data_IF_039554622578
#
_entry.id   IF_039554622578
#
_cell.length_a   1.000
_cell.length_b   1.000
_cell.length_c   1.000
_cell.angle_alpha   90.00
_cell.angle_beta   90.00
_cell.angle_gamma   90.00
#
_symmetry.space_group_name_H-M   'P 1'
#
loop_
_entity.id
_entity.type
_entity.pdbx_description
1 polymer ?
#
# COMPACT_ATOMS: atom_id res chain seq x y z
N UNK A 1 -10.13 20.79 -15.80
CA UNK A 1 -9.22 20.60 -14.63
C UNK A 1 -8.34 21.76 -14.18
N UNK A 2 -8.60 21.57 -13.22
CA UNK A 2 -8.17 22.59 -11.98
C UNK A 2 -6.99 22.47 -11.98
N UNK A 3 -5.65 23.76 -11.77
CA UNK A 3 -4.55 23.52 -11.61
C UNK A 3 -4.65 23.89 -10.26
N UNK A 4 -5.19 23.52 -8.92
CA UNK A 4 -5.61 23.70 -7.57
C UNK A 4 -4.73 22.50 -6.62
N UNK A 5 -4.17 21.86 -7.39
CA UNK A 5 -3.73 20.08 -6.78
C UNK A 5 -1.88 20.02 -6.53
N UNK A 6 -1.25 21.07 -6.91
CA UNK A 6 0.02 20.71 -6.94
C UNK A 6 0.98 21.65 -6.01
N UNK A 7 1.96 20.84 -5.25
CA UNK A 7 2.09 21.17 -4.34
C UNK A 7 3.91 21.20 -3.90
N UNK A 8 4.49 22.40 -3.62
CA UNK A 8 6.07 21.84 -2.96
C UNK A 8 5.63 20.85 -2.14
N UNK A 9 6.86 20.17 -1.60
CA UNK A 9 7.19 19.33 -0.53
C UNK A 9 6.87 19.61 0.98
N UNK A 10 7.19 21.44 0.93
CA UNK A 10 7.21 21.62 2.11
C UNK A 10 5.06 22.15 2.29
N UNK A 11 4.48 22.37 1.36
CA UNK A 11 3.90 22.55 1.57
C UNK A 11 2.72 21.51 2.00
N UNK A 12 3.04 19.96 1.24
CA UNK A 12 2.71 19.29 1.14
C UNK A 12 2.74 18.71 3.13
N UNK A 13 3.79 18.91 3.04
CA UNK A 13 4.05 18.87 4.95
C UNK A 13 3.28 19.42 5.75
N UNK A 14 3.04 20.47 5.76
CA UNK A 14 2.27 21.65 6.49
C UNK A 14 0.59 20.90 6.10
N UNK A 15 0.10 20.77 5.33
CA UNK A 15 -0.80 20.25 5.04
C UNK A 15 -1.61 18.83 5.73
N UNK A 16 -0.49 17.87 5.60
CA UNK A 16 -0.71 16.38 5.93
C UNK A 16 -0.39 16.22 6.88
N UNK A 17 0.62 17.02 7.65
CA UNK A 17 0.21 17.02 9.01
C UNK A 17 2.45 16.38 9.66
N UNK A 18 2.28 16.78 10.86
CA UNK A 18 3.79 17.03 11.72
C UNK A 18 4.09 16.27 12.70
N UNK A 19 3.97 14.34 12.71
CA UNK A 19 5.32 13.73 12.76
C UNK A 19 5.36 12.50 11.75
N UNK A 20 6.64 12.82 11.27
CA UNK A 20 7.26 11.83 10.88
C UNK A 20 6.85 11.18 9.54
N UNK A 21 5.61 11.19 9.24
CA UNK A 21 5.07 10.57 7.69
C UNK A 21 5.18 11.19 6.56
N UNK A 22 5.77 12.37 5.76
CA UNK A 22 5.79 12.70 4.99
C UNK A 22 7.61 13.71 4.51
N UNK A 23 7.99 14.37 5.28
CA UNK A 23 9.45 14.86 5.19
C UNK A 23 10.31 14.77 4.59
N UNK A 24 11.00 13.30 4.52
CA UNK A 24 11.97 12.68 3.84
C UNK A 24 11.50 11.80 2.70
N UNK A 25 9.83 11.33 3.29
CA UNK A 25 9.32 10.47 1.98
C UNK A 25 8.55 11.05 1.00
N UNK A 26 8.00 12.50 0.89
CA UNK A 26 8.11 12.97 -0.38
C UNK A 26 9.29 12.21 -1.74
N UNK A 27 10.76 13.11 -1.52
CA UNK A 27 11.69 13.04 -2.38
C UNK A 27 12.20 11.84 -2.56
N UNK A 28 12.10 10.58 -1.53
CA UNK A 28 12.28 9.55 -1.95
C UNK A 28 11.19 8.21 -2.25
N UNK A 29 9.89 8.85 -2.53
CA UNK A 29 9.07 8.37 -2.94
C UNK A 29 8.77 8.71 -4.71
N UNK A 30 9.60 9.78 -4.48
CA UNK A 30 9.77 10.65 -6.39
C UNK A 30 11.08 9.34 -7.14
N UNK A 31 11.78 9.39 -6.14
CA UNK A 31 12.54 8.24 -6.41
C UNK A 31 12.66 7.13 -6.45
N UNK A 32 12.20 6.62 -5.73
CA UNK A 32 11.22 5.21 -5.99
C UNK A 32 10.16 4.58 -7.41
N UNK A 33 9.73 6.18 -7.36
CA UNK A 33 8.57 6.20 -8.84
C UNK A 33 7.53 5.72 -8.17
N UNK A 34 7.23 6.53 -6.74
CA UNK A 34 6.13 6.08 -6.15
C UNK A 34 5.05 7.22 -6.38
N UNK A 35 5.24 8.59 -6.57
CA UNK A 35 4.76 9.73 -6.98
C UNK A 35 5.64 9.99 -8.11
N UNK A 36 4.84 11.22 -9.18
CA UNK A 36 5.35 11.53 -10.11
C UNK A 36 5.86 13.16 -9.48
N UNK A 37 7.34 13.60 -10.06
CA UNK A 37 7.36 14.96 -9.74
C UNK A 37 7.02 15.53 -10.94
N UNK A 38 6.63 16.94 -10.89
CA UNK A 38 6.24 18.05 -11.98
C UNK A 38 7.11 19.37 -11.69
N UNK A 39 8.26 19.08 -12.70
CA UNK A 39 8.63 20.44 -12.58
C UNK A 39 8.28 21.63 -13.08
N UNK A 40 8.28 22.80 -12.77
CA UNK A 40 7.54 23.97 -13.43
C UNK A 40 9.10 25.36 -12.73
N UNK A 41 9.47 25.89 -13.85
CA UNK A 41 10.71 26.81 -13.72
C UNK A 41 11.51 26.17 -12.82
N UNK A 42 12.15 25.11 -12.46
CA UNK A 42 13.39 24.44 -12.58
C UNK A 42 12.62 24.17 -10.56
N UNK A 43 11.81 24.28 -9.89
CA UNK A 43 11.33 23.76 -8.52
C UNK A 43 10.23 22.40 -9.05
N UNK A 44 10.14 21.85 -8.15
CA UNK A 44 9.41 20.33 -8.35
C UNK A 44 8.50 20.48 -7.33
N UNK A 45 7.41 19.99 -8.11
CA UNK A 45 5.88 20.08 -7.24
C UNK A 45 5.30 18.69 -6.93
N UNK A 46 4.55 18.60 -6.75
CA UNK A 46 4.00 16.87 -6.34
C UNK A 46 2.20 16.80 -5.80
N UNK A 47 1.58 15.82 -6.58
CA UNK A 47 -0.11 15.81 -6.03
C UNK A 47 -0.45 15.20 -5.22
N UNK A 48 -1.02 15.76 -4.10
CA UNK A 48 -1.40 15.84 -2.78
C UNK A 48 -2.29 13.98 -2.85
N UNK A 49 -2.82 14.24 -3.93
CA UNK A 49 -3.72 13.49 -3.81
C UNK A 49 -2.91 11.61 -4.09
N UNK A 50 -1.90 12.09 -5.11
CA UNK A 50 -0.90 10.89 -5.08
C UNK A 50 0.07 10.50 -4.41
N UNK A 51 0.10 11.54 -3.53
CA UNK A 51 0.89 11.60 -2.33
C UNK A 51 0.51 10.43 -1.44
N UNK A 52 -0.82 11.02 -0.63
CA UNK A 52 -1.85 10.39 0.22
C UNK A 52 -1.94 8.72 -0.06
N UNK A 53 -2.03 8.55 -1.67
CA UNK A 53 -1.91 7.11 -2.02
C UNK A 53 -0.89 6.49 -2.11
N UNK A 54 -0.19 7.25 -2.38
CA UNK A 54 0.99 6.05 -2.16
C UNK A 54 1.49 6.18 -0.85
N UNK A 55 1.41 6.66 -0.01
CA UNK A 55 1.25 6.96 1.34
C UNK A 55 0.97 5.40 2.01
N UNK A 56 -0.42 5.63 2.05
CA UNK A 56 -1.69 4.41 2.09
C UNK A 56 -0.95 3.27 1.66
N UNK A 57 -0.70 2.88 0.56
CA UNK A 57 -0.31 1.34 -0.68
C UNK A 57 0.57 1.41 0.34
N UNK A 58 1.75 1.77 0.44
CA UNK A 58 3.44 1.92 1.45
C UNK A 58 2.62 0.86 3.00
N UNK A 59 1.48 1.71 3.48
CA UNK A 59 1.58 1.43 5.03
C UNK A 59 0.97 0.11 4.68
N UNK A 60 -0.34 -0.12 4.06
CA UNK A 60 -0.56 -1.12 3.28
C UNK A 60 0.39 -2.38 3.46
N UNK A 61 1.06 -2.33 2.19
CA UNK A 61 2.36 -3.68 2.31
C UNK A 61 2.90 -3.92 3.64
N UNK A 62 3.66 -2.58 3.99
CA UNK A 62 4.01 -2.82 5.38
C UNK A 62 3.21 -3.69 6.42
N UNK A 63 1.69 -3.47 6.66
CA UNK A 63 0.90 -4.06 7.51
C UNK A 63 0.51 -5.60 6.94
N UNK A 64 0.55 -5.97 5.26
CA UNK A 64 0.15 -7.17 5.21
C UNK A 64 1.78 -7.97 5.28
N UNK A 65 3.08 -7.16 4.98
CA UNK A 65 4.17 -8.29 5.34
C UNK A 65 4.12 -8.33 7.18
N UNK A 66 3.93 -7.52 8.00
CA UNK A 66 4.20 -7.38 9.34
C UNK A 66 2.93 -8.48 10.14
N UNK A 67 1.98 -8.27 9.55
CA UNK A 67 0.67 -9.17 10.15
C UNK A 67 -0.39 -9.47 9.19
N UNK A 68 0.85 -11.20 8.47
CA UNK A 68 -0.09 -11.31 7.11
C UNK A 68 -1.39 -11.80 7.51
N UNK A 69 -1.90 -12.83 8.57
CA UNK A 69 -2.85 -13.39 8.76
C UNK A 69 -4.00 -12.61 8.73
N UNK A 70 -3.84 -10.82 9.50
CA UNK A 70 -4.94 -9.94 9.80
C UNK A 70 -4.64 -9.31 8.29
N UNK A 71 -4.13 -9.28 7.52
CA UNK A 71 -4.05 -8.46 6.45
C UNK A 71 -4.94 -8.52 5.27
N UNK A 72 -5.67 -9.85 5.34
CA UNK A 72 -7.24 -10.26 4.43
C UNK A 72 -8.03 -9.09 4.29
N UNK A 73 -7.92 -8.86 5.72
CA UNK A 73 -9.48 -8.10 6.43
C UNK A 73 -9.26 -6.67 6.91
N UNK A 74 -7.80 -6.67 7.25
CA UNK A 74 -7.34 -4.95 6.94
C UNK A 74 -7.60 -4.17 6.17
N UNK A 75 -8.04 -2.94 6.51
CA UNK A 75 -8.36 -1.54 5.31
C UNK A 75 -7.88 -0.51 6.54
N UNK A 76 -7.57 0.34 4.88
CA UNK A 76 -6.28 1.67 5.74
C UNK A 76 -7.43 2.87 4.71
N UNK A 77 -7.90 3.60 5.55
CA UNK A 77 -8.25 4.79 4.94
C UNK A 77 -7.46 6.16 5.21
N UNK A 78 -7.51 7.11 5.00
CA UNK A 78 -6.99 8.88 5.19
C UNK A 78 -8.30 9.56 5.32
N UNK A 79 -8.62 10.68 6.19
CA UNK A 79 -9.40 11.03 6.74
C UNK A 79 -9.17 12.34 6.20
N UNK A 80 -10.01 12.87 4.99
CA UNK A 80 -9.91 13.89 4.34
C UNK A 80 -10.27 15.27 5.39
N UNK A 81 -11.93 14.91 5.87
CA UNK A 81 -12.37 16.18 6.67
C UNK A 81 -11.35 16.45 7.92
N UNK A 82 -10.47 15.99 8.15
CA UNK A 82 -9.32 16.33 9.57
C UNK A 82 -8.17 16.29 8.95
N UNK A 83 -7.75 15.93 7.48
CA UNK A 83 -6.84 16.16 6.54
C UNK A 83 -5.83 15.14 7.20
N UNK A 84 -5.74 14.68 8.41
CA UNK A 84 -4.67 14.55 9.38
C UNK A 84 -4.58 12.74 10.25
N UNK A 85 -5.41 12.28 9.51
CA UNK A 85 -5.96 11.03 10.34
C UNK A 85 -5.42 9.59 9.99
N UNK A 86 -4.90 8.71 9.87
CA UNK A 86 -5.25 7.04 9.19
C UNK A 86 -5.82 6.14 10.22
N UNK A 87 -6.32 5.77 9.30
CA UNK A 87 -7.50 4.48 10.17
C UNK A 87 -7.44 3.26 9.51
N UNK A 88 -7.29 2.25 10.65
CA UNK A 88 -6.86 1.15 10.17
C UNK A 88 -8.34 0.87 10.97
N UNK A 89 -9.27 -0.37 9.58
CA UNK A 89 -10.22 -0.90 10.58
C UNK A 89 -10.39 -2.49 9.81
N UNK A 90 -11.49 -3.17 10.17
CA UNK A 90 -11.63 -4.67 9.70
C UNK A 90 -10.73 -5.71 10.46
N UNK A 91 -10.79 -5.22 11.97
CA UNK A 91 -10.58 -6.51 12.78
C UNK A 91 -11.40 -7.19 13.28
N UNK A 92 -11.52 -8.41 13.02
CA UNK A 92 -12.37 -9.38 14.14
C UNK A 92 -14.00 -9.19 14.74
N UNK A 93 -13.03 -8.10 15.85
CA UNK A 93 -13.72 -7.49 17.30
C UNK A 93 -14.22 -6.25 16.69
N UNK A 94 -14.23 -5.84 15.16
CA UNK A 94 -15.15 -4.59 14.59
C UNK A 94 -14.13 -3.59 15.09
N UNK A 95 -12.95 -3.50 15.97
CA UNK A 95 -11.92 -2.63 16.14
C UNK A 95 -11.37 -1.58 15.22
N UNK A 96 -11.80 -0.17 15.53
CA UNK A 96 -10.93 0.92 14.71
C UNK A 96 -9.55 1.46 15.33
N UNK A 97 -8.94 1.52 14.34
CA UNK A 97 -7.12 2.18 15.24
C UNK A 97 -7.27 3.55 14.23
N UNK A 98 -6.90 4.41 15.10
CA UNK A 98 -6.85 6.23 14.16
C UNK A 98 -5.31 6.20 14.91
N UNK A 99 -4.56 6.76 13.91
CA UNK A 99 -3.52 7.87 14.25
C UNK A 99 -3.65 8.80 13.64
N UNK A 100 -3.04 9.53 14.81
CA UNK A 100 -3.28 11.14 14.14
C UNK A 100 -1.85 11.66 14.00
N UNK A 101 -1.94 11.83 12.44
CA UNK A 101 -0.40 12.31 11.68
C UNK A 101 0.05 13.37 12.10
N UNK A 102 -0.03 14.60 12.87
CA UNK A 102 0.74 14.94 13.45
C UNK A 102 0.83 15.11 15.16
N UNK A 103 0.44 13.78 15.20
CA UNK A 103 1.15 13.53 16.79
C UNK A 103 1.62 12.23 16.85
N UNK A 104 1.96 11.55 16.14
CA UNK A 104 2.01 10.50 16.30
C UNK A 104 2.37 9.46 14.71
N UNK A 105 3.76 8.88 14.69
CA UNK A 105 4.19 8.57 13.50
C UNK A 105 3.83 6.57 13.07
N UNK A 106 4.64 6.67 11.90
CA UNK A 106 3.96 5.12 11.02
C UNK A 106 3.74 4.37 11.77
N UNK A 107 5.04 3.99 12.61
CA UNK A 107 5.70 2.98 13.74
C UNK A 107 4.86 2.85 15.10
N UNK A 108 4.45 3.96 15.31
CA UNK A 108 3.29 4.46 16.45
C UNK A 108 2.13 3.25 16.33
N UNK A 109 1.79 3.99 15.08
CA UNK A 109 0.39 3.12 14.28
C UNK A 109 0.34 1.82 14.10
N UNK A 110 1.64 1.49 13.59
CA UNK A 110 1.86 -0.21 12.99
C UNK A 110 1.89 -0.83 14.72
N UNK A 111 2.31 -0.40 15.81
CA UNK A 111 2.76 -1.13 17.11
C UNK A 111 0.93 -1.11 17.71
N UNK A 112 0.20 0.25 17.57
CA UNK A 112 -1.35 -0.19 17.79
C UNK A 112 -1.89 -0.96 17.21
N UNK A 113 -1.54 -1.20 15.80
CA UNK A 113 -2.46 -2.74 14.57
C UNK A 113 -1.99 -3.82 15.46
N UNK A 114 -0.32 -3.98 16.27
CA UNK A 114 0.03 -5.20 16.32
C UNK A 114 -0.62 -5.55 17.72
N UNK A 115 -0.42 -4.77 18.80
CA UNK A 115 -1.34 -4.79 20.10
C UNK A 115 -2.56 -5.38 19.61
N UNK A 116 -3.62 -5.11 19.29
CA UNK A 116 -5.04 -5.09 18.56
C UNK A 116 -4.76 -6.49 18.15
N UNK A 117 -3.94 -6.38 17.23
CA UNK A 117 -4.15 -8.09 16.87
C UNK A 117 -3.56 -8.84 17.48
N UNK A 118 -2.61 -8.77 19.00
CA UNK A 118 -2.26 -9.82 19.85
C UNK A 118 -3.63 -10.04 20.99
N UNK A 119 -4.37 -9.02 21.32
CA UNK A 119 -5.80 -9.10 22.03
C UNK A 119 -6.96 -9.69 20.81
N UNK A 120 -6.60 -10.02 19.93
CA UNK A 120 -7.65 -10.36 18.97
C UNK A 120 -7.77 -11.69 18.86
N UNK A 121 -6.37 -12.43 18.82
CA UNK A 121 -5.69 -13.74 18.64
C UNK A 121 -5.69 -14.18 20.18
N UNK A 122 -5.90 -13.91 21.09
CA UNK A 122 -6.00 -14.38 22.82
C UNK A 122 -7.35 -14.26 22.80
N UNK A 123 -8.14 -13.86 21.76
CA UNK A 123 -9.97 -14.01 22.04
C UNK A 123 -10.15 -15.52 21.45
N UNK A 124 -10.84 -16.26 23.13
CA UNK A 124 -11.52 -18.21 22.06
C UNK A 124 -11.88 -17.38 20.50
N UNK A 125 -11.74 -18.59 20.05
CA UNK A 125 -12.21 -18.51 18.87
C UNK A 125 -13.83 -18.30 18.68
N UNK A 126 -13.84 -17.01 18.13
CA UNK A 126 -15.40 -16.72 17.75
C UNK A 126 -15.63 -17.44 16.52
N UNK A 127 -16.58 -18.28 16.77
CA UNK A 127 -17.16 -19.58 16.05
C UNK A 127 -17.14 -18.53 14.77
N UNK A 128 -16.71 -18.49 13.65
CA UNK A 128 -16.96 -18.32 12.31
C UNK A 128 -17.91 -19.62 12.26
N UNK A 129 -19.17 -18.24 11.97
CA UNK A 129 -20.70 -18.95 11.91
C UNK A 129 -20.47 -19.86 10.80
N UNK A 130 -20.99 -21.24 10.57
CA UNK A 130 -21.06 -21.50 8.98
C UNK A 130 -21.05 -20.76 7.99
N UNK A 131 -20.56 -20.46 7.14
CA UNK A 131 -21.17 -19.74 6.17
C UNK A 131 -22.43 -19.80 5.64
N UNK A 132 -23.22 -18.35 5.16
CA UNK A 132 -24.79 -18.58 5.49
C UNK A 132 -24.94 -19.79 3.48
N UNK A 133 -24.92 -21.26 4.26
CA UNK A 133 -25.51 -22.25 3.69
C UNK A 133 -26.86 -21.47 3.33
N UNK A 134 -27.95 -21.68 2.32
CA UNK A 134 -29.27 -21.77 2.35
C UNK A 134 -29.67 -20.47 1.45
N UNK A 135 -30.79 -20.36 0.86
CA UNK A 135 -31.16 -20.87 -0.02
C UNK A 135 -31.24 -21.00 -1.52
N UNK A 136 -31.09 -21.46 -2.82
CA UNK A 136 -32.19 -21.27 -3.50
C UNK A 136 -31.38 -21.14 -5.21
N UNK A 137 -30.78 -21.37 -6.01
CA UNK A 137 -30.99 -21.58 -7.33
C UNK A 137 -30.78 -22.81 -8.05
N UNK A 138 -31.94 -22.98 -9.31
CA UNK A 138 -32.25 -23.93 -9.80
C UNK A 138 -31.29 -24.09 -10.56
N UNK A 139 -30.22 -25.36 -10.70
CA UNK A 139 -29.39 -25.82 -11.57
C UNK A 139 -29.45 -25.57 -12.98
N UNK A 140 -28.94 -25.50 -14.04
CA UNK A 140 -28.99 -25.17 -15.44
C UNK A 140 -28.81 -26.62 -15.76
N UNK A 141 -29.10 -27.66 -17.10
CA UNK A 141 -28.40 -28.32 -16.88
C UNK A 141 -27.41 -28.58 -17.72
N UNK A 142 -26.92 -29.69 -17.01
CA UNK A 142 -25.37 -30.57 -17.83
C UNK A 142 -25.47 -30.61 -19.65
N UNK A 143 -23.99 -29.62 -19.42
CA UNK A 143 -23.20 -29.76 -20.76
C UNK A 143 -21.88 -29.91 -20.25
N UNK A 144 -21.33 -30.46 -21.01
CA UNK A 144 -20.03 -31.05 -20.34
C UNK A 144 -18.59 -30.00 -21.00
N UNK A 145 -18.22 -29.75 -20.34
CA UNK A 145 -16.61 -28.70 -20.38
C UNK A 145 -16.01 -29.16 -21.55
N UNK A 146 -15.89 -29.21 -22.78
CA UNK A 146 -14.66 -29.21 -23.46
C UNK A 146 -13.69 -28.59 -22.89
N UNK A 147 -12.18 -29.77 -22.77
CA UNK A 147 -10.71 -29.38 -22.68
C UNK A 147 -10.30 -27.88 -23.21
N UNK A 148 -9.63 -27.36 -22.64
CA UNK A 148 -8.99 -25.79 -23.44
C UNK A 148 -7.23 -26.24 -22.86
N UNK A 149 -6.67 -25.91 -23.64
CA UNK A 149 -5.07 -26.21 -23.81
C UNK A 149 -3.99 -25.63 -23.20
N UNK A 150 -2.68 -26.37 -23.00
CA UNK A 150 -1.26 -26.12 -22.46
C UNK A 150 -0.95 -24.96 -23.24
N UNK A 151 -0.34 -24.39 -22.54
CA UNK A 151 0.63 -23.05 -23.16
C UNK A 151 0.65 -22.00 -21.81
N UNK A 152 1.20 -21.89 -21.16
CA UNK A 152 1.57 -20.81 -20.04
C UNK A 152 3.13 -20.78 -20.29
N UNK A 153 3.54 -20.71 -21.03
CA UNK A 153 5.07 -20.45 -21.42
C UNK A 153 5.61 -19.65 -19.97
N UNK A 154 5.93 -20.58 -19.22
CA UNK A 154 7.09 -19.22 -18.16
C UNK A 154 8.34 -19.24 -19.14
N UNK A 155 8.73 -18.05 -19.10
CA UNK A 155 9.73 -17.31 -19.93
C UNK A 155 11.17 -18.27 -19.50
N UNK A 156 12.19 -18.88 -20.49
CA UNK A 156 13.19 -19.80 -20.15
C UNK A 156 14.23 -18.96 -19.25
N UNK A 157 14.74 -19.82 -17.83
CA UNK A 157 15.58 -19.22 -17.15
C UNK A 157 16.51 -18.06 -17.73
N UNK A 158 17.25 -18.52 -18.81
CA UNK A 158 18.18 -17.90 -19.55
C UNK A 158 17.58 -16.67 -20.03
N UNK A 159 16.54 -15.96 -20.18
CA UNK A 159 15.95 -14.60 -20.35
C UNK A 159 16.13 -13.97 -19.41
N UNK A 160 15.87 -14.12 -18.22
CA UNK A 160 15.72 -13.69 -16.60
C UNK A 160 17.25 -13.47 -16.94
N UNK A 161 18.00 -14.40 -16.68
CA UNK A 161 19.50 -14.30 -16.45
C UNK A 161 20.24 -13.17 -17.75
N UNK A 162 19.79 -12.63 -18.92
CA UNK A 162 20.56 -11.97 -19.64
C UNK A 162 19.87 -10.62 -19.32
N UNK A 163 18.86 -10.25 -18.74
CA UNK A 163 18.18 -9.27 -18.23
C UNK A 163 18.48 -8.70 -16.76
N UNK A 164 19.12 -9.72 -16.12
CA UNK A 164 19.64 -9.29 -14.84
C UNK A 164 21.17 -8.80 -15.31
N UNK A 165 22.56 -9.56 -16.22
CA UNK A 165 23.33 -9.41 -16.58
C UNK A 165 23.81 -7.92 -17.07
N UNK A 166 22.61 -7.57 -17.91
CA UNK A 166 22.56 -5.84 -18.58
C UNK A 166 21.76 -5.11 -17.49
N UNK A 167 21.62 -5.15 -16.35
CA UNK A 167 21.29 -4.61 -15.26
C UNK A 167 22.66 -4.03 -14.92
N UNK A 168 23.32 -5.11 -14.52
CA UNK A 168 24.44 -5.14 -13.26
C UNK A 168 25.74 -4.20 -14.45
N UNK A 169 26.06 -4.34 -15.72
CA UNK A 169 26.61 -3.59 -16.68
C UNK A 169 26.21 -2.48 -16.60
N UNK A 170 24.84 -2.19 -16.78
CA UNK A 170 23.96 -0.45 -15.86
C UNK A 170 24.65 0.18 -15.28
N UNK A 171 25.04 -0.21 -14.13
CA UNK A 171 24.89 0.14 -12.52
C UNK A 171 26.44 0.03 -12.58
N UNK A 172 27.95 -0.50 -13.15
CA UNK A 172 28.96 -0.06 -13.03
C UNK A 172 28.96 0.93 -13.92
N UNK A 173 28.51 1.28 -15.15
CA UNK A 173 29.07 2.19 -15.60
C UNK A 173 28.39 3.39 -15.25
N UNK A 174 27.36 3.37 -13.94
CA UNK A 174 26.85 4.76 -13.10
C UNK A 174 27.86 4.86 -11.95
N UNK A 175 28.05 3.87 -11.22
CA UNK A 175 29.03 3.69 -10.82
C UNK A 175 30.62 5.06 -11.10
N UNK A 176 30.99 4.00 -12.12
CA UNK A 176 32.18 5.20 -12.73
C UNK A 176 32.39 6.58 -13.31
N UNK A 177 31.38 6.57 -12.93
CA UNK A 177 30.73 8.17 -13.77
C UNK A 177 30.50 8.73 -12.73
N UNK A 178 30.46 8.33 -11.22
CA UNK A 178 29.65 9.21 -10.08
C UNK A 178 30.96 8.93 -9.30
N UNK A 179 32.41 8.77 -9.81
CA UNK A 179 33.77 8.54 -8.78
C UNK A 179 34.41 9.91 -8.97
#
# INVERSE_FOLDING_TARGET
MDAKSLFTAQELEELLGKMYFYRQRIYRMAEDGKISPYQVDGKFYFSKDELIMATLNRLSARIRLRFSRLAPFLRISFDENKNKAITVYGFPDKSIITANTENETEEELLKKVENKGREVKNMPDIPVGPGNHDHDHPHPPHHPPHHPPHGHDNPPHEEILEVLRRIEDRLVRIEEKLG
#
